data_IF_683854964590
#
_entry.id   IF_683854964590
#
_cell.length_a   1.000
_cell.length_b   1.000
_cell.length_c   1.000
_cell.angle_alpha   90.00
_cell.angle_beta   90.00
_cell.angle_gamma   90.00
#
_symmetry.space_group_name_H-M   'P 1'
#
loop_
_entity.id
_entity.type
_entity.pdbx_description
1 polymer ?
#
# COMPACT_ATOMS: atom_id res chain seq x y z
N UNK A 1 9.49 -0.89 -4.73
CA UNK A 1 9.87 -1.93 -3.88
C UNK A 1 10.93 -1.13 -3.13
N UNK A 2 11.44 0.32 -3.34
CA UNK A 2 11.89 0.77 -2.30
C UNK A 2 11.44 1.46 -1.17
N UNK A 3 10.27 1.53 -1.16
CA UNK A 3 8.73 2.20 -0.30
C UNK A 3 8.99 0.75 0.42
N UNK A 4 9.25 -0.37 0.18
CA UNK A 4 8.79 -1.62 1.10
C UNK A 4 10.37 -1.33 1.77
N UNK A 5 11.20 -1.35 1.04
CA UNK A 5 13.01 -1.43 2.07
C UNK A 5 12.52 -0.41 3.09
N UNK A 6 12.46 0.83 2.50
CA UNK A 6 12.92 2.18 3.40
C UNK A 6 11.82 2.63 4.66
N UNK A 7 10.57 2.11 4.63
CA UNK A 7 9.56 2.49 5.34
C UNK A 7 8.68 1.17 5.92
N UNK A 8 9.20 0.28 5.81
CA UNK A 8 8.76 -1.00 6.37
C UNK A 8 9.62 -1.94 7.80
N UNK A 9 10.75 -2.06 6.69
CA UNK A 9 12.07 -2.80 6.73
C UNK A 9 13.25 -1.75 7.81
N UNK A 10 13.51 -1.30 7.34
CA UNK A 10 14.42 -0.08 7.96
C UNK A 10 14.07 0.43 8.87
N UNK A 11 12.55 0.67 9.59
CA UNK A 11 12.65 1.08 10.45
C UNK A 11 12.05 -0.37 11.78
N UNK A 12 11.80 -1.05 11.56
CA UNK A 12 11.85 -2.26 12.46
C UNK A 12 13.09 -2.80 12.42
N UNK A 13 13.96 -3.11 11.67
CA UNK A 13 14.88 -3.62 11.70
C UNK A 13 16.27 -2.67 12.82
N UNK A 14 15.90 -0.89 12.18
CA UNK A 14 16.31 0.23 13.50
C UNK A 14 16.25 -0.69 14.70
N UNK A 15 14.78 -0.31 14.98
CA UNK A 15 13.99 -0.25 16.44
C UNK A 15 14.59 -1.88 16.92
N UNK A 16 14.74 -2.68 16.05
CA UNK A 16 15.03 -3.96 16.63
C UNK A 16 16.59 -3.57 16.83
N UNK A 17 17.42 -3.15 16.57
CA UNK A 17 18.53 -3.17 17.05
C UNK A 17 19.00 -2.30 18.56
N UNK A 18 18.38 -1.26 17.88
CA UNK A 18 17.94 -0.51 19.49
C UNK A 18 17.52 -0.94 20.55
N UNK A 19 16.56 -1.72 20.35
CA UNK A 19 16.29 -2.39 21.86
C UNK A 19 17.15 -3.45 22.17
N UNK A 20 17.97 -4.49 21.32
CA UNK A 20 19.17 -5.32 21.37
C UNK A 20 20.23 -4.64 22.45
N UNK A 21 20.87 -3.18 21.49
CA UNK A 21 21.93 -2.33 22.16
C UNK A 21 21.88 -1.64 23.25
N UNK A 22 20.66 -1.43 23.39
CA UNK A 22 20.33 -0.85 24.99
C UNK A 22 19.99 -1.90 26.22
N UNK A 23 19.25 -2.75 25.99
CA UNK A 23 19.24 -3.94 26.49
C UNK A 23 20.38 -4.39 27.06
N UNK A 24 21.17 -4.82 26.34
CA UNK A 24 22.89 -5.36 26.25
C UNK A 24 23.67 -4.65 27.06
N UNK A 25 23.18 -2.96 26.60
CA UNK A 25 24.46 -2.01 26.91
C UNK A 25 23.79 -2.12 28.56
N UNK A 26 22.76 -2.13 29.06
CA UNK A 26 21.82 -1.80 30.54
C UNK A 26 22.38 -2.89 31.29
N UNK A 27 21.99 -3.62 30.20
CA UNK A 27 22.24 -5.17 31.48
C UNK A 27 23.64 -5.69 31.80
N UNK A 28 24.72 -4.77 31.87
CA UNK A 28 25.80 -4.66 32.64
C UNK A 28 25.61 -3.68 33.76
N UNK A 29 25.02 -3.09 33.84
CA UNK A 29 24.72 -1.89 34.80
C UNK A 29 23.45 -2.77 36.03
N UNK A 30 22.49 -2.99 35.68
CA UNK A 30 21.74 -3.91 36.21
C UNK A 30 20.55 -4.82 35.24
N UNK A 31 20.95 -6.07 35.88
CA UNK A 31 20.26 -6.85 34.86
C UNK A 31 18.87 -7.03 35.08
N UNK A 32 18.05 -6.82 35.61
CA UNK A 32 16.51 -6.59 36.34
C UNK A 32 15.82 -5.61 35.33
N UNK A 33 16.31 -4.20 35.62
CA UNK A 33 16.17 -3.26 34.99
C UNK A 33 16.24 -3.47 33.63
N UNK A 34 17.33 -3.51 33.31
CA UNK A 34 17.72 -3.50 31.91
C UNK A 34 17.05 -4.68 30.79
N UNK A 35 16.45 -5.88 31.38
CA UNK A 35 15.31 -6.99 30.51
C UNK A 35 13.83 -6.13 30.66
N UNK A 36 13.82 -5.82 31.66
CA UNK A 36 11.81 -5.15 32.07
C UNK A 36 11.87 -4.43 30.69
N UNK A 37 12.75 -3.50 31.04
CA UNK A 37 12.92 -2.01 29.81
C UNK A 37 12.71 -3.03 28.22
N UNK A 38 13.90 -3.76 28.05
CA UNK A 38 13.91 -4.52 26.85
C UNK A 38 12.36 -5.21 26.83
N UNK A 39 11.90 -6.05 27.72
CA UNK A 39 10.48 -6.73 27.61
C UNK A 39 9.34 -6.16 27.12
N UNK A 40 9.51 -4.94 27.75
CA UNK A 40 8.19 -3.87 27.02
C UNK A 40 8.47 -3.49 25.78
N UNK A 41 9.37 -2.85 25.75
CA UNK A 41 9.85 -2.61 24.04
C UNK A 41 9.62 -3.42 23.37
N UNK A 42 10.14 -5.11 23.49
CA UNK A 42 9.69 -6.26 22.51
C UNK A 42 8.43 -5.97 22.70
N UNK A 43 7.87 -6.09 23.86
CA UNK A 43 6.10 -6.55 23.41
C UNK A 43 5.69 -5.31 22.68
N UNK A 44 5.80 -4.15 22.69
CA UNK A 44 5.25 -3.08 21.92
C UNK A 44 5.50 -3.35 20.74
N UNK A 45 6.94 -3.53 20.35
CA UNK A 45 7.33 -4.14 18.73
C UNK A 45 6.12 -4.97 18.36
N UNK A 46 6.33 -6.32 19.04
CA UNK A 46 5.63 -7.08 18.32
C UNK A 46 3.97 -7.39 17.93
N UNK A 47 3.53 -6.71 19.50
CA UNK A 47 1.96 -6.26 19.46
C UNK A 47 1.31 -5.31 18.96
N UNK A 48 1.88 -4.19 18.58
CA UNK A 48 1.55 -2.60 18.16
C UNK A 48 1.06 -3.04 17.04
N UNK A 49 2.12 -2.98 15.70
CA UNK A 49 2.08 -3.22 14.76
C UNK A 49 0.86 -3.73 14.23
N UNK A 50 0.65 -5.22 14.29
CA UNK A 50 -0.48 -6.40 13.73
C UNK A 50 -1.86 -5.35 14.46
N UNK A 51 -2.03 -4.80 15.57
CA UNK A 51 -3.29 -4.17 16.30
C UNK A 51 -3.79 -3.05 15.31
N UNK A 52 -2.96 -2.03 15.09
CA UNK A 52 -3.09 -1.20 14.00
C UNK A 52 -2.84 -1.41 12.74
N UNK A 53 -2.68 -2.42 12.29
CA UNK A 53 -2.34 -3.10 10.87
C UNK A 53 -3.85 -3.85 10.57
N UNK A 54 -4.59 -4.04 11.38
CA UNK A 54 -5.85 -4.54 11.38
C UNK A 54 -6.55 -3.71 11.28
N UNK A 55 -6.42 -2.82 12.19
CA UNK A 55 -8.20 -1.91 12.60
C UNK A 55 -7.43 -0.69 11.56
N UNK A 56 -6.51 -0.28 10.85
CA UNK A 56 -6.13 0.75 9.53
C UNK A 56 -6.46 0.02 7.88
N UNK A 57 -6.63 -1.63 7.82
CA UNK A 57 -6.44 -2.14 6.60
C UNK A 57 -7.51 -1.67 5.73
N UNK A 58 -8.49 -1.54 6.51
CA UNK A 58 -9.96 -1.20 5.64
C UNK A 58 -10.22 0.53 5.01
N UNK A 59 -9.58 0.77 6.43
CA UNK A 59 -9.53 2.31 5.40
C UNK A 59 -8.63 2.82 4.88
N UNK A 60 -7.15 2.23 4.67
CA UNK A 60 -6.22 2.32 3.76
C UNK A 60 -6.38 2.20 2.57
N UNK A 61 -7.11 1.02 2.72
CA UNK A 61 -7.42 0.31 1.13
C UNK A 61 -8.37 1.56 0.41
N UNK A 62 -9.53 1.91 1.17
CA UNK A 62 -10.94 2.90 0.93
C UNK A 62 -10.15 4.36 0.51
N UNK A 63 -9.35 4.91 1.23
CA UNK A 63 -8.75 5.79 1.17
C UNK A 63 -7.93 5.86 -0.46
N UNK A 64 -7.11 4.96 -0.91
CA UNK A 64 -6.26 4.95 -1.84
C UNK A 64 -7.17 4.58 -3.24
N UNK A 65 -8.65 4.06 -3.09
CA UNK A 65 -9.47 3.63 -4.07
C UNK A 65 -9.52 5.24 -4.52
N UNK A 66 -10.54 6.06 -3.07
CA UNK A 66 -11.17 7.12 -3.15
C UNK A 66 -9.60 8.52 -3.88
N UNK A 67 -8.91 8.38 -3.32
CA UNK A 67 -7.64 9.14 -3.94
C UNK A 67 -7.92 8.91 -5.66
N UNK A 68 -7.59 7.78 -5.85
CA UNK A 68 -7.35 7.37 -7.41
C UNK A 68 -8.43 7.76 -8.08
N UNK A 69 -10.02 7.62 -7.80
CA UNK A 69 -11.19 8.41 -8.58
C UNK A 69 -11.02 10.09 -8.24
N UNK A 70 -10.61 10.51 -7.76
CA UNK A 70 -10.72 11.98 -7.52
C UNK A 70 -9.70 12.44 -8.11
N UNK A 71 -8.52 11.70 -8.71
CA UNK A 71 -7.18 12.51 -9.54
C UNK A 71 -8.21 11.88 -10.74
N UNK A 72 -8.87 11.05 -11.33
CA UNK A 72 -8.91 10.57 -12.65
C UNK A 72 -9.95 11.35 -12.35
N UNK A 73 -11.55 11.84 -12.23
CA UNK A 73 -12.58 12.91 -12.03
C UNK A 73 -11.92 14.12 -12.26
N UNK A 74 -10.95 14.47 -11.37
CA UNK A 74 -10.35 16.02 -11.53
C UNK A 74 -9.45 16.15 -13.20
N UNK A 75 -8.91 15.08 -13.64
CA UNK A 75 -8.04 15.35 -14.60
C UNK A 75 -8.94 15.17 -15.75
N UNK A 76 -10.25 14.80 -15.83
CA UNK A 76 -11.11 14.38 -16.51
C UNK A 76 -12.07 15.92 -17.23
N UNK A 77 -12.46 16.48 -15.68
CA UNK A 77 -12.64 17.83 -16.12
C UNK A 77 -11.84 18.98 -15.94
N UNK A 78 -10.52 18.75 -15.87
CA UNK A 78 -9.56 19.61 -16.59
C UNK A 78 -9.48 19.48 -18.06
N UNK A 79 -9.44 18.15 -18.29
CA UNK A 79 -9.54 18.37 -19.95
C UNK A 79 -10.36 18.38 -20.63
N UNK A 80 -11.68 18.23 -20.06
CA UNK A 80 -13.15 18.35 -20.59
C UNK A 80 -13.77 19.73 -20.63
N UNK A 81 -13.05 20.57 -20.28
CA UNK A 81 -13.75 21.81 -19.91
C UNK A 81 -14.39 22.71 -21.14
N UNK A 82 -14.05 22.54 -22.18
CA UNK A 82 -14.41 22.96 -23.21
C UNK A 82 -15.97 22.59 -23.65
N UNK A 83 -15.57 20.86 -23.50
CA UNK A 83 -17.21 20.36 -24.00
C UNK A 83 -18.01 20.14 -22.72
N UNK A 84 -17.23 20.40 -21.53
CA UNK A 84 -18.69 20.55 -20.57
C UNK A 84 -19.16 22.05 -20.05
N UNK A 85 -18.89 22.92 -20.77
CA UNK A 85 -19.07 24.48 -20.94
C UNK A 85 -20.23 23.87 -21.75
N UNK A 86 -19.97 23.63 -23.28
CA UNK A 86 -20.81 24.09 -24.29
C UNK A 86 -21.93 22.84 -24.03
N UNK A 87 -21.93 21.75 -23.40
CA UNK A 87 -22.86 20.89 -23.16
C UNK A 87 -23.83 21.23 -21.52
N UNK A 88 -23.32 22.68 -21.16
CA UNK A 88 -23.95 23.05 -20.25
C UNK A 88 -24.09 21.64 -18.64
N UNK A 89 -22.88 21.48 -18.76
CA UNK A 89 -22.51 19.83 -17.30
C UNK A 89 -21.60 20.07 -16.58
N UNK A 90 -21.40 22.00 -16.38
CA UNK A 90 -20.41 22.27 -15.86
C UNK A 90 -20.43 21.73 -14.30
N UNK A 91 -21.72 22.28 -13.67
CA UNK A 91 -22.20 22.48 -12.61
C UNK A 91 -22.36 21.76 -11.75
N UNK A 92 -23.40 20.37 -12.95
CA UNK A 92 -23.23 18.88 -12.67
C UNK A 92 -21.94 17.86 -12.11
N UNK A 93 -20.81 17.87 -13.34
CA UNK A 93 -19.73 17.44 -12.77
C UNK A 93 -19.00 17.81 -12.03
N UNK A 94 -19.37 19.22 -11.04
CA UNK A 94 -18.87 19.79 -10.01
C UNK A 94 -18.94 19.46 -9.02
N UNK A 95 -20.61 18.79 -8.69
CA UNK A 95 -21.10 18.80 -8.12
C UNK A 95 -20.49 17.28 -7.13
N UNK A 96 -20.47 16.12 -8.69
CA UNK A 96 -20.08 14.62 -8.20
C UNK A 96 -18.66 14.69 -7.90
N UNK A 97 -17.28 16.00 -8.31
CA UNK A 97 -16.47 16.03 -7.93
C UNK A 97 -16.27 16.44 -6.78
N UNK A 98 -16.77 17.29 -6.12
CA UNK A 98 -16.84 17.68 -4.81
C UNK A 98 -17.64 16.59 -3.95
N UNK A 99 -18.30 16.03 -3.81
CA UNK A 99 -18.65 14.80 -3.61
C UNK A 99 -17.83 13.56 -3.13
N UNK A 100 -17.34 13.38 -4.18
CA UNK A 100 -15.78 12.35 -4.05
C UNK A 100 -14.95 13.13 -3.42
N UNK A 101 -14.76 13.96 -2.97
CA UNK A 101 -13.65 14.91 -2.45
C UNK A 101 -13.88 15.00 -0.90
N UNK A 102 -15.09 14.98 -0.47
CA UNK A 102 -16.33 14.87 0.80
C UNK A 102 -15.78 13.34 0.97
N UNK A 103 -15.96 12.53 0.83
CA UNK A 103 -15.55 11.08 1.17
C UNK A 103 -14.12 10.94 1.20
N UNK A 104 -13.48 11.28 0.27
CA UNK A 104 -11.83 11.52 0.35
C UNK A 104 -11.27 11.50 2.07
N UNK A 105 -11.89 12.83 1.99
CA UNK A 105 -11.49 13.96 3.23
C UNK A 105 -12.23 13.23 4.37
N UNK A 106 -12.60 12.81 4.54
CA UNK A 106 -13.46 11.80 5.78
C UNK A 106 -12.76 10.30 5.64
N UNK A 107 -12.23 10.02 4.60
CA UNK A 107 -11.38 8.81 4.76
C UNK A 107 -10.02 8.98 5.53
N UNK A 108 -9.62 9.96 4.85
CA UNK A 108 -8.35 10.79 5.32
C UNK A 108 -8.23 11.26 6.55
N UNK A 109 -9.14 11.63 6.77
CA UNK A 109 -9.76 12.17 8.66
C UNK A 109 -9.33 11.03 9.67
N UNK A 110 -10.58 9.36 8.92
CA UNK A 110 -10.41 8.31 9.70
C UNK A 110 -9.08 7.69 9.70
N UNK A 111 -8.03 8.05 8.73
CA UNK A 111 -6.84 7.53 8.70
C UNK A 111 -6.60 8.34 9.53
N UNK A 112 -5.91 10.14 9.71
CA UNK A 112 -5.36 10.11 10.60
C UNK A 112 -5.83 9.95 12.29
N UNK A 113 -6.70 9.53 12.51
CA UNK A 113 -7.14 9.56 13.68
C UNK A 113 -6.91 8.49 14.05
N UNK A 114 -6.74 7.50 13.62
CA UNK A 114 -6.22 5.97 13.67
C UNK A 114 -4.31 6.26 13.99
N UNK A 115 -3.81 7.07 13.32
CA UNK A 115 -2.70 7.61 13.02
C UNK A 115 -2.50 8.35 14.57
N UNK A 116 -3.00 9.41 15.16
CA UNK A 116 -3.07 10.08 16.72
C UNK A 116 -3.22 8.81 17.23
N UNK A 117 -4.46 8.05 17.23
CA UNK A 117 -4.57 6.92 18.45
C UNK A 117 -3.23 6.63 18.29
N UNK A 118 -2.85 5.46 17.81
CA UNK A 118 -1.48 5.19 17.58
C UNK A 118 -0.21 5.66 18.43
N UNK A 119 0.32 6.80 17.73
CA UNK A 119 0.83 7.84 18.47
C UNK A 119 0.31 7.90 20.19
N UNK A 120 -0.22 7.94 20.34
CA UNK A 120 -1.19 8.66 21.79
C UNK A 120 -0.47 7.61 22.53
N UNK A 121 -1.26 6.10 22.12
CA UNK A 121 -1.00 4.64 22.87
C UNK A 121 0.73 4.94 23.19
N UNK A 122 1.40 4.79 22.19
CA UNK A 122 2.90 4.59 22.21
C UNK A 122 3.33 5.22 23.04
N UNK A 123 3.24 6.76 23.20
CA UNK A 123 3.55 7.88 24.09
C UNK A 123 3.43 7.26 25.61
N UNK A 124 1.91 6.93 25.62
CA UNK A 124 1.52 6.85 26.91
C UNK A 124 2.18 4.93 27.68
N UNK A 125 2.49 4.42 26.30
CA UNK A 125 3.40 2.88 27.32
C UNK A 125 4.70 3.83 27.35
N UNK A 126 5.16 4.25 26.64
CA UNK A 126 6.74 4.95 26.93
C UNK A 126 6.37 5.85 28.45
N UNK A 127 5.84 6.51 28.81
CA UNK A 127 5.55 7.01 29.84
C UNK A 127 5.02 6.28 31.02
N UNK A 128 4.47 5.21 30.77
CA UNK A 128 4.32 4.53 31.93
C UNK A 128 5.69 3.14 32.10
N UNK A 129 6.80 2.96 30.95
CA UNK A 129 7.63 2.42 31.22
C UNK A 129 8.91 2.80 31.84
N UNK A 130 9.00 4.51 31.96
CA UNK A 130 9.66 5.62 32.60
C UNK A 130 8.91 5.60 34.36
N UNK A 131 7.97 5.66 34.48
CA UNK A 131 7.30 5.53 35.84
C UNK A 131 7.86 4.06 36.25
N UNK A 132 7.54 3.49 35.93
CA UNK A 132 7.59 1.88 35.95
C UNK A 132 9.18 1.24 36.54
N UNK A 133 10.42 2.26 35.66
CA UNK A 133 11.81 2.06 35.67
C UNK A 133 12.11 3.10 37.10
N UNK A 134 11.36 3.85 37.07
CA UNK A 134 11.58 5.22 38.42
C UNK A 134 11.11 4.19 39.74
N UNK A 135 10.49 3.76 39.57
CA UNK A 135 9.73 2.77 40.68
C UNK A 135 11.02 1.58 40.88
N UNK A 136 11.02 0.57 39.92
CA UNK A 136 11.87 -0.47 40.57
C UNK A 136 13.29 0.37 40.84
N UNK A 137 13.62 1.27 40.10
CA UNK A 137 14.98 1.99 40.64
C UNK A 137 14.95 2.60 41.77
N UNK A 138 13.68 2.53 42.68
CA UNK A 138 13.66 3.61 44.07
C UNK A 138 14.16 2.48 45.02
N UNK A 139 14.12 0.92 44.48
CA UNK A 139 14.98 0.02 45.10
C UNK A 139 16.55 0.25 45.49
N UNK A 140 17.32 0.81 44.25
CA UNK A 140 18.69 1.02 44.30
C UNK A 140 19.12 0.27 43.05
N UNK A 141 19.88 0.56 42.24
CA UNK A 141 20.24 0.31 41.04
C UNK A 141 22.38 -0.58 41.50
N UNK A 142 22.19 -1.80 40.81
CA UNK A 142 23.58 -2.50 40.49
C UNK A 142 23.71 -2.81 42.11
N UNK A 143 23.16 -2.54 43.29
CA UNK A 143 23.95 -2.68 44.43
C UNK A 143 24.42 -1.58 44.71
N UNK A 144 23.95 -0.59 44.25
CA UNK A 144 24.27 1.10 44.82
C UNK A 144 23.02 1.86 45.62
N UNK A 145 23.43 1.90 46.74
CA UNK A 145 21.98 2.43 47.56
C UNK A 145 21.34 3.73 47.58
N UNK A 146 22.65 4.50 46.57
CA UNK A 146 21.94 5.83 46.53
C UNK A 146 22.50 6.32 45.09
N UNK A 147 21.97 5.67 43.88
CA UNK A 147 22.12 5.16 42.40
C UNK A 147 21.62 6.68 41.56
N UNK A 148 21.49 7.59 41.91
CA UNK A 148 21.07 8.81 41.53
C UNK A 148 21.16 9.11 39.83
N UNK A 149 23.15 9.19 39.41
CA UNK A 149 23.14 9.26 38.31
C UNK A 149 22.65 8.03 37.13
N UNK A 150 22.59 6.71 37.74
CA UNK A 150 22.40 5.41 37.39
C UNK A 150 20.84 5.73 36.78
N UNK A 151 20.34 5.80 38.19
CA UNK A 151 18.60 6.19 37.45
C UNK A 151 18.05 6.90 36.28
N UNK A 152 18.78 8.43 36.38
CA UNK A 152 18.76 8.94 35.64
C UNK A 152 19.16 8.50 33.86
N UNK A 153 20.40 7.78 33.86
CA UNK A 153 20.19 6.76 32.71
C UNK A 153 19.90 6.44 32.39
N UNK A 154 18.97 5.17 33.23
CA UNK A 154 17.79 4.17 32.71
C UNK A 154 16.17 5.26 32.21
N UNK A 155 16.28 6.19 32.64
CA UNK A 155 15.14 6.68 32.32
C UNK A 155 15.56 7.34 30.83
N UNK A 156 16.82 8.47 30.71
CA UNK A 156 16.94 8.77 29.40
C UNK A 156 17.46 7.71 28.39
N UNK A 157 17.64 6.72 28.44
CA UNK A 157 17.57 5.37 27.80
C UNK A 157 16.63 4.51 27.46
N UNK A 158 15.25 4.67 28.59
CA UNK A 158 14.29 4.54 27.82
C UNK A 158 13.01 5.84 27.15
N UNK A 159 13.57 6.96 27.22
CA UNK A 159 12.82 7.95 26.36
C UNK A 159 13.49 8.00 24.90
N UNK A 160 14.76 7.60 24.79
CA UNK A 160 14.97 7.64 23.25
C UNK A 160 15.18 6.40 22.89
N UNK A 161 15.02 5.35 23.81
CA UNK A 161 14.61 4.02 22.96
C UNK A 161 13.02 4.00 22.13
N UNK A 162 12.13 4.55 23.15
CA UNK A 162 10.67 4.73 22.90
C UNK A 162 10.52 5.57 21.77
N UNK A 163 11.51 6.60 21.57
CA UNK A 163 11.82 7.53 20.15
C UNK A 163 12.27 6.81 19.26
N UNK A 164 12.73 6.36 19.57
CA UNK A 164 13.32 5.32 18.35
C UNK A 164 12.50 4.08 17.62
N UNK A 165 11.00 3.82 18.38
CA UNK A 165 10.28 3.18 18.48
C UNK A 165 9.12 3.82 17.48
N UNK A 166 8.86 4.96 17.51
CA UNK A 166 7.85 5.76 16.80
C UNK A 166 7.55 5.72 15.31
N UNK A 167 8.70 5.42 14.88
CA UNK A 167 8.50 5.17 13.21
C UNK A 167 8.20 3.64 12.91
N UNK A 168 8.29 2.34 13.71
CA UNK A 168 7.77 1.76 13.63
C UNK A 168 5.84 1.35 13.26
N UNK A 169 5.32 2.33 13.97
CA UNK A 169 3.76 2.74 13.90
C UNK A 169 3.65 2.84 12.33
N UNK A 170 3.99 3.62 11.58
CA UNK A 170 4.12 4.13 10.64
C UNK A 170 4.40 3.40 9.26
N UNK A 171 5.32 2.59 9.60
CA UNK A 171 5.88 1.65 8.90
C UNK A 171 4.73 0.72 8.68
N UNK A 172 4.07 0.39 9.45
CA UNK A 172 2.52 -0.37 9.00
C UNK A 172 1.66 0.14 8.59
N UNK A 173 1.55 1.40 8.93
CA UNK A 173 0.40 2.03 7.89
C UNK A 173 0.56 1.87 6.69
N UNK A 174 2.08 2.05 6.29
CA UNK A 174 2.26 2.13 4.82
C UNK A 174 2.34 0.64 4.03
N UNK A 175 2.39 -0.21 4.90
CA UNK A 175 2.29 -1.96 4.50
C UNK A 175 1.28 -2.03 3.86
N UNK A 176 0.02 -1.36 4.02
CA UNK A 176 -1.33 -1.70 3.39
C UNK A 176 -1.68 -1.41 1.70
N UNK A 177 -0.43 -0.07 1.64
CA UNK A 177 -0.33 0.43 0.44
C UNK A 177 0.33 -0.36 -0.62
N UNK A 178 1.36 -0.82 0.15
CA UNK A 178 2.83 -1.43 -0.47
C UNK A 178 2.04 -3.13 -1.08
N UNK A 179 0.91 -3.36 -0.22
CA UNK A 179 0.63 -4.77 -0.85
C UNK A 179 -0.30 -4.30 -2.14
N UNK A 180 -0.91 -3.54 -1.50
CA UNK A 180 -1.70 -3.37 -2.72
C UNK A 180 -1.52 -3.15 -4.06
N UNK A 181 -0.56 -2.67 -3.85
CA UNK A 181 0.58 -2.00 -5.25
C UNK A 181 1.06 -3.30 -6.06
N UNK A 182 2.10 -4.00 -4.82
CA UNK A 182 2.47 -5.18 -5.72
C UNK A 182 1.27 -6.23 -5.92
N UNK A 183 -0.11 -6.54 -5.41
CA UNK A 183 -0.96 -7.25 -5.84
C UNK A 183 -1.59 -6.44 -7.24
N UNK A 184 -1.48 -5.43 -7.30
CA UNK A 184 -1.95 -4.84 -8.78
C UNK A 184 -0.58 -5.13 -10.02
N UNK A 185 0.33 -5.53 -9.91
CA UNK A 185 1.85 -5.79 -10.42
C UNK A 185 1.51 -6.78 -10.76
N UNK A 186 1.51 -7.94 -9.19
CA UNK A 186 1.11 -9.85 -10.09
C UNK A 186 -0.10 -9.70 -10.96
N UNK A 187 -1.07 -8.88 -10.85
CA UNK A 187 -2.58 -9.53 -11.52
C UNK A 187 -1.95 -8.70 -13.16
N UNK A 188 -1.23 -7.87 -13.31
CA UNK A 188 -0.54 -7.30 -14.58
C UNK A 188 0.35 -8.45 -15.15
N UNK A 189 1.17 -8.22 -14.46
CA UNK A 189 2.19 -9.68 -14.93
C UNK A 189 1.73 -11.58 -14.91
N UNK A 190 0.61 -12.04 -14.27
CA UNK A 190 0.19 -13.20 -14.44
C UNK A 190 -0.81 -13.12 -15.32
N UNK A 191 -1.48 -12.02 -16.03
CA UNK A 191 -2.39 -12.25 -16.88
C UNK A 191 -1.65 -12.84 -17.97
N UNK A 192 -2.40 -13.60 -18.28
CA UNK A 192 -2.11 -14.80 -19.82
C UNK A 192 -2.47 -14.28 -21.16
N UNK A 193 -1.74 -14.07 -21.99
CA UNK A 193 -2.18 -13.74 -23.01
C UNK A 193 -3.15 -14.66 -23.99
N UNK A 194 -4.39 -13.96 -24.27
CA UNK A 194 -5.21 -14.51 -25.00
C UNK A 194 -4.86 -15.43 -26.38
N UNK A 195 -3.84 -14.65 -26.99
CA UNK A 195 -3.53 -15.01 -27.91
C UNK A 195 -1.58 -15.94 -27.64
N UNK A 196 -1.37 -16.83 -27.81
CA UNK A 196 0.02 -17.49 -27.66
C UNK A 196 0.13 -17.46 -29.53
N UNK A 197 1.23 -16.92 -29.41
CA UNK A 197 2.26 -17.39 -30.76
C UNK A 197 2.85 -18.20 -30.92
N UNK A 198 3.36 -18.96 -31.54
CA UNK A 198 3.90 -20.20 -31.84
C UNK A 198 5.39 -19.41 -32.20
N UNK A 199 6.51 -20.78 -31.39
CA UNK A 199 7.19 -20.46 -31.10
C UNK A 199 8.33 -20.73 -32.20
N UNK A 200 8.16 -21.39 -33.55
CA UNK A 200 8.74 -21.80 -34.34
C UNK A 200 7.92 -20.48 -35.62
N UNK A 201 8.64 -19.53 -35.70
CA UNK A 201 8.59 -19.07 -37.35
C UNK A 201 8.32 -19.80 -38.51
N UNK A 202 7.28 -20.38 -38.94
CA UNK A 202 6.92 -20.85 -40.49
C UNK A 202 7.20 -20.01 -41.34
N UNK A 203 7.76 -19.75 -41.78
CA UNK A 203 8.58 -20.11 -43.19
C UNK A 203 7.23 -18.90 -44.25
N UNK A 204 7.13 -17.49 -44.52
CA UNK A 204 6.04 -17.51 -44.86
C UNK A 204 6.02 -17.56 -46.43
N UNK A 205 5.24 -17.81 -47.28
CA UNK A 205 5.50 -18.53 -48.84
C UNK A 205 5.13 -17.03 -49.72
N UNK A 206 6.08 -17.13 -50.37
CA UNK A 206 5.94 -15.85 -51.93
C UNK A 206 4.24 -15.59 -52.06
N UNK A 207 3.64 -16.56 -52.04
CA UNK A 207 2.09 -16.25 -52.72
C UNK A 207 1.09 -17.05 -51.72
N UNK A 208 0.85 -16.14 -50.99
CA UNK A 208 -0.55 -16.48 -50.13
C UNK A 208 -1.82 -15.84 -50.55
N UNK A 209 -2.65 -17.33 -50.06
CA UNK A 209 -4.07 -16.80 -50.35
C UNK A 209 -4.95 -17.52 -49.07
N UNK A 210 -6.00 -16.92 -48.66
CA UNK A 210 -6.56 -16.90 -47.59
C UNK A 210 -7.96 -17.12 -47.89
N UNK A 211 -8.52 -18.05 -47.40
CA UNK A 211 -9.67 -18.92 -46.98
C UNK A 211 -10.52 -18.94 -46.26
N UNK A 212 -11.53 -18.52 -45.57
CA UNK A 212 -12.35 -17.97 -44.57
C UNK A 212 -13.48 -18.83 -44.79
N UNK A 213 -14.01 -20.58 -44.15
CA UNK A 213 -15.06 -20.92 -44.63
C UNK A 213 -16.27 -20.87 -42.85
N UNK A 214 -17.03 -20.41 -42.80
CA UNK A 214 -18.40 -20.08 -41.79
C UNK A 214 -17.49 -19.98 -40.34
N UNK A 215 -16.60 -18.57 -40.99
CA UNK A 215 -15.84 -18.22 -39.35
C UNK A 215 -16.87 -17.58 -38.79
N UNK A 216 -17.24 -17.36 -37.32
CA UNK A 216 -18.01 -17.32 -36.16
C UNK A 216 -16.70 -17.19 -35.13
N UNK A 217 -17.46 -15.65 -34.74
CA UNK A 217 -16.37 -15.18 -33.38
C UNK A 217 -17.44 -14.55 -32.83
N UNK A 218 -17.22 -14.46 -31.22
CA UNK A 218 -17.61 -13.88 -30.37
C UNK A 218 -16.66 -13.23 -29.33
N UNK A 219 -16.25 -12.27 -28.91
CA UNK A 219 -15.47 -11.93 -27.66
C UNK A 219 -15.95 -12.61 -26.28
N UNK A 220 -14.92 -12.85 -25.22
CA UNK A 220 -14.49 -13.39 -24.66
C UNK A 220 -16.00 -13.05 -23.67
N UNK A 221 -16.20 -11.53 -23.39
CA UNK A 221 -17.00 -10.77 -22.66
C UNK A 221 -18.61 -10.57 -23.38
N UNK A 222 -18.40 -10.58 -24.55
CA UNK A 222 -20.07 -10.43 -25.46
C UNK A 222 -20.57 -11.49 -25.53
N UNK A 223 -21.86 -11.28 -25.11
CA UNK A 223 -23.08 -12.39 -25.98
C UNK A 223 -23.17 -12.37 -27.22
N UNK A 224 -23.36 -11.67 -27.80
CA UNK A 224 -23.56 -11.36 -29.12
C UNK A 224 -22.13 -11.67 -29.88
N UNK A 225 -22.65 -12.40 -31.52
CA UNK A 225 -21.59 -12.86 -32.20
C UNK A 225 -20.85 -11.48 -32.83
N UNK A 226 -19.69 -10.90 -33.02
CA UNK A 226 -19.23 -10.36 -33.96
C UNK A 226 -18.57 -11.04 -35.39
N UNK A 227 -18.44 -12.26 -35.54
CA UNK A 227 -18.63 -12.76 -37.15
C UNK A 227 -19.35 -13.99 -36.81
N UNK A 228 -20.43 -13.89 -38.18
CA UNK A 228 -22.05 -14.54 -38.15
C UNK A 228 -21.86 -15.61 -39.23
N UNK A 229 -21.06 -16.04 -39.22
CA UNK A 229 -20.71 -17.44 -40.49
C UNK A 229 -20.40 -16.39 -41.60
N UNK A 230 -18.41 -15.92 -41.71
CA UNK A 230 -18.24 -14.93 -42.76
C UNK A 230 -16.86 -16.25 -43.94
N UNK A 231 -17.86 -16.49 -45.19
CA UNK A 231 -16.82 -17.42 -46.02
C UNK A 231 -16.19 -16.10 -47.18
N UNK A 232 -15.28 -15.90 -47.02
CA UNK A 232 -14.15 -15.45 -47.90
C UNK A 232 -13.08 -16.11 -48.31
N UNK A 233 -12.78 -15.97 -50.03
CA UNK A 233 -11.73 -16.11 -50.13
C UNK A 233 -10.80 -15.03 -51.25
N UNK A 234 -9.63 -14.98 -50.30
CA UNK A 234 -8.30 -13.66 -51.08
C UNK A 234 -7.30 -14.53 -51.65
N UNK A 235 -6.87 -14.30 -53.16
CA UNK A 235 -6.09 -14.71 -53.76
C UNK A 235 -5.13 -14.03 -53.67
N UNK A 236 -3.60 -14.41 -53.98
CA UNK A 236 -2.23 -14.19 -53.92
C UNK A 236 -2.61 -12.37 -55.00
N UNK A 237 -2.29 -11.68 -54.37
CA UNK A 237 -2.22 -10.28 -55.19
C UNK A 237 -3.79 -9.14 -55.34
N UNK A 238 -4.38 -9.58 -55.08
CA UNK A 238 -6.00 -9.16 -54.52
C UNK A 238 -6.13 -8.64 -53.44
N UNK A 239 -6.80 -7.44 -53.69
CA UNK A 239 -6.91 -6.34 -52.43
C UNK A 239 -8.61 -6.16 -51.89
N UNK A 240 -8.84 -6.69 -51.10
CA UNK A 240 -9.90 -6.42 -50.77
C UNK A 240 -10.31 -5.18 -49.33
N UNK A 241 -11.33 -4.79 -49.57
CA UNK A 241 -11.74 -3.73 -49.02
C UNK A 241 -12.79 -3.81 -47.71
N UNK A 242 -12.69 -4.03 -46.47
CA UNK A 242 -13.76 -4.08 -45.35
C UNK A 242 -14.47 -3.16 -44.77
N UNK A 243 -16.09 -2.72 -44.97
CA UNK A 243 -16.00 -1.04 -44.66
C UNK A 243 -17.40 -1.64 -43.51
N UNK A 244 -17.00 -0.80 -42.62
CA UNK A 244 -18.27 -0.96 -42.03
C UNK A 244 -18.71 0.38 -40.37
N UNK A 245 -19.96 0.25 -40.00
CA UNK A 245 -19.79 1.35 -38.72
C UNK A 245 -18.92 0.98 -37.97
N UNK A 246 -18.44 2.13 -37.39
CA UNK A 246 -17.12 2.37 -36.23
C UNK A 246 -17.63 1.22 -35.14
N UNK A 247 -17.39 0.86 -34.61
CA UNK A 247 -17.38 -0.27 -33.55
C UNK A 247 -18.33 -1.38 -33.76
N UNK A 248 -17.98 -1.91 -34.89
CA UNK A 248 -18.91 -2.81 -35.51
C UNK A 248 -18.02 -4.39 -35.62
N UNK A 249 -16.79 -4.28 -34.89
CA UNK A 249 -16.16 -5.40 -34.80
C UNK A 249 -14.77 -4.82 -34.83
#
# INVERSE_FOLDING_TARGET
LDHLYLRVISPLVGAFVVIMVVTIGLSFLDFTLAFTLGGIMLLTLFLMPPLFYRAGKSTGQNLTHLRGQYRQQLTAWLQGQAELTIFGASDRYRTQLENTEIQWLEAQRRQSELTALSQAIMLLIGALAVILMLWMASGGVGGNAQPGALIALFVFCALAAFEALAPVTGAFQHLGQVIASAVRITDLTDQKPEVTFPDTQTRVADRVSLTLRDVQFTYPEQSQQALKGISLQVNAGEHIAILGRTGCG
#
